data_IF_137578266880
#
_entry.id   IF_137578266880
#
_cell.length_a   1.000
_cell.length_b   1.000
_cell.length_c   1.000
_cell.angle_alpha   90.00
_cell.angle_beta   90.00
_cell.angle_gamma   90.00
#
_symmetry.space_group_name_H-M   'P 1'
#
loop_
_entity.id
_entity.type
_entity.pdbx_description
1 polymer ?
#
# COMPACT_ATOMS: atom_id res chain seq x y z
N UNK A 1 38.16 36.50 1.22
CA UNK A 1 37.37 37.20 0.25
C UNK A 1 36.29 35.27 1.15
N UNK A 2 35.06 35.49 1.31
CA UNK A 2 34.12 34.69 1.88
C UNK A 2 34.24 33.35 0.84
N UNK A 3 33.88 31.84 1.16
CA UNK A 3 33.66 30.63 0.98
C UNK A 3 32.80 30.12 2.32
N UNK A 4 31.57 30.45 3.19
CA UNK A 4 31.19 29.70 3.94
C UNK A 4 30.06 28.76 3.19
N UNK A 5 30.27 27.35 3.58
CA UNK A 5 28.95 26.08 3.02
C UNK A 5 27.91 26.59 2.72
N UNK A 6 27.54 25.89 2.19
CA UNK A 6 25.90 25.09 1.90
C UNK A 6 26.14 23.77 2.59
N UNK A 7 25.42 23.97 4.09
CA UNK A 7 25.32 22.94 4.79
C UNK A 7 24.13 22.01 4.34
N UNK A 8 23.81 20.73 3.59
CA UNK A 8 22.63 20.47 2.72
C UNK A 8 21.81 19.81 4.13
N UNK A 9 21.21 20.82 4.62
CA UNK A 9 20.33 20.62 5.68
C UNK A 9 18.96 19.61 4.98
N UNK A 10 19.39 18.33 5.36
CA UNK A 10 18.51 17.45 5.08
C UNK A 10 17.52 17.69 5.76
N UNK A 11 15.84 17.71 5.04
CA UNK A 11 14.86 17.92 6.10
C UNK A 11 14.30 16.89 6.69
N UNK A 12 15.31 16.62 8.03
CA UNK A 12 14.93 15.83 9.19
C UNK A 12 12.90 15.62 9.11
N UNK A 13 12.29 15.47 8.64
CA UNK A 13 11.25 15.50 8.57
C UNK A 13 10.39 14.11 8.53
N UNK A 14 9.49 13.72 9.08
CA UNK A 14 9.02 12.15 9.27
C UNK A 14 8.76 11.35 8.46
N UNK A 15 9.23 11.59 7.58
CA UNK A 15 9.09 10.68 6.31
C UNK A 15 9.39 9.18 6.14
N UNK A 16 9.88 8.65 7.11
CA UNK A 16 9.86 6.86 7.37
C UNK A 16 8.52 6.63 7.47
N UNK A 17 7.39 7.37 8.31
CA UNK A 17 6.32 6.75 8.88
C UNK A 17 5.32 6.44 7.19
N UNK A 18 5.04 7.88 6.53
CA UNK A 18 4.85 7.85 5.08
C UNK A 18 5.56 7.25 4.41
N UNK A 19 6.76 6.52 4.36
CA UNK A 19 7.26 5.52 3.20
C UNK A 19 6.72 4.14 3.45
N UNK A 20 6.87 3.81 5.21
CA UNK A 20 6.39 2.21 5.00
C UNK A 20 4.84 2.38 4.73
N UNK A 21 4.10 3.45 5.28
CA UNK A 21 2.50 3.32 4.68
C UNK A 21 2.68 3.32 3.09
N UNK A 22 3.38 4.28 2.58
CA UNK A 22 3.66 3.74 0.91
C UNK A 22 3.43 2.47 0.30
N UNK A 23 4.75 2.14 1.01
CA UNK A 23 5.02 0.30 0.82
C UNK A 23 4.08 -0.87 0.99
N UNK A 24 3.27 -0.84 2.26
CA UNK A 24 2.06 -1.68 2.34
C UNK A 24 1.59 -1.06 1.42
N UNK A 25 0.59 0.07 0.69
CA UNK A 25 -0.14 0.16 0.32
C UNK A 25 -0.48 -0.30 -1.43
N UNK A 26 0.82 -0.03 -1.52
CA UNK A 26 1.04 -0.45 -3.06
C UNK A 26 1.50 -2.03 -2.80
N UNK A 27 1.73 -2.42 -1.78
CA UNK A 27 1.79 -4.30 -1.93
C UNK A 27 0.47 -4.97 -1.75
N UNK A 28 -0.45 -3.91 -0.81
CA UNK A 28 -1.91 -4.60 -1.17
C UNK A 28 -2.51 -4.18 -2.31
N UNK A 29 -2.05 -3.08 -3.11
CA UNK A 29 -2.79 -2.66 -4.14
C UNK A 29 -2.48 -3.84 -5.28
N UNK A 30 -1.10 -4.66 -5.50
CA UNK A 30 -0.51 -5.15 -6.03
C UNK A 30 -1.33 -6.96 -5.86
N UNK A 31 -1.45 -7.05 -4.43
CA UNK A 31 -2.47 -8.31 -4.34
C UNK A 31 -3.48 -8.14 -4.79
N UNK A 32 -3.81 -6.89 -4.64
CA UNK A 32 -6.06 -6.77 -5.45
C UNK A 32 -5.91 -7.26 -6.20
N UNK A 33 -4.91 -6.53 -7.70
CA UNK A 33 -4.72 -6.79 -8.91
C UNK A 33 -4.48 -8.01 -9.11
N UNK A 34 -3.80 -8.82 -8.20
CA UNK A 34 -3.68 -10.20 -8.85
C UNK A 34 -4.42 -11.07 -8.35
N UNK A 35 -5.50 -10.88 -7.32
CA UNK A 35 -6.45 -11.39 -6.41
C UNK A 35 -7.64 -11.06 -8.14
N UNK A 36 -8.04 -10.03 -8.66
CA UNK A 36 -8.81 -9.62 -9.64
C UNK A 36 -9.01 -10.68 -10.85
N UNK A 37 -7.24 -10.85 -10.99
CA UNK A 37 -6.55 -11.15 -12.37
C UNK A 37 -6.92 -12.68 -12.37
N UNK A 38 -6.53 -13.32 -11.01
CA UNK A 38 -6.76 -14.77 -10.88
C UNK A 38 -8.40 -15.54 -11.24
N UNK A 39 -8.73 -15.70 -12.22
CA UNK A 39 -10.07 -16.20 -12.76
C UNK A 39 -9.55 -17.18 -12.62
N UNK A 40 -10.53 -18.51 -11.85
CA UNK A 40 -11.10 -20.00 -11.32
C UNK A 40 -12.38 -20.39 -11.54
N UNK A 41 -12.46 -21.63 -11.99
CA UNK A 41 -13.24 -22.49 -12.08
C UNK A 41 -13.92 -23.27 -11.04
N UNK A 42 -13.11 -23.36 -10.14
CA UNK A 42 -12.94 -24.04 -8.73
C UNK A 42 -13.71 -23.03 -8.15
N UNK A 43 -15.17 -23.67 -7.18
CA UNK A 43 -16.14 -22.89 -6.27
C UNK A 43 -15.14 -22.43 -5.05
N UNK A 44 -14.09 -23.38 -4.36
CA UNK A 44 -13.70 -23.41 -2.91
C UNK A 44 -12.55 -21.82 -3.58
N UNK A 45 -11.56 -22.19 -4.37
CA UNK A 45 -11.12 -21.08 -4.82
C UNK A 45 -11.45 -20.05 -5.06
N UNK A 46 -12.70 -19.89 -5.69
CA UNK A 46 -13.12 -18.65 -5.82
C UNK A 46 -13.77 -18.10 -3.94
N UNK A 47 -14.11 -19.16 -3.66
CA UNK A 47 -14.68 -18.26 -2.39
C UNK A 47 -13.27 -18.10 -1.33
N UNK A 48 -12.09 -18.23 -1.67
CA UNK A 48 -10.81 -18.53 -1.19
C UNK A 48 -10.18 -16.53 -1.60
N UNK A 49 -10.53 -16.75 -2.94
CA UNK A 49 -10.18 -15.39 -3.58
C UNK A 49 -10.76 -13.95 -2.79
N UNK A 50 -12.39 -14.41 -2.75
CA UNK A 50 -12.83 -13.53 -2.35
C UNK A 50 -13.00 -12.92 -1.20
N UNK A 51 -12.75 -13.76 0.33
CA UNK A 51 -11.78 -13.40 1.16
C UNK A 51 -10.81 -12.69 1.53
N UNK A 52 -9.70 -13.43 0.54
CA UNK A 52 -8.60 -12.90 0.61
C UNK A 52 -8.76 -11.18 -0.52
N UNK A 53 -9.27 -10.77 -1.29
CA UNK A 53 -9.55 -9.77 -1.52
C UNK A 53 -10.41 -8.37 -0.62
N UNK A 54 -11.49 -9.51 0.47
CA UNK A 54 -11.72 -8.73 1.56
C UNK A 54 -10.86 -8.50 2.34
N UNK A 55 -10.25 -8.76 2.61
CA UNK A 55 -9.33 -8.87 3.54
C UNK A 55 -8.09 -7.43 3.00
N UNK A 56 -7.80 -7.52 1.90
CA UNK A 56 -6.69 -6.78 1.21
C UNK A 56 -7.27 -5.36 1.63
N UNK A 57 -8.76 -5.32 1.20
CA UNK A 57 -9.77 -4.27 0.85
C UNK A 57 -9.87 -3.68 2.35
N UNK A 58 -10.31 -4.08 3.37
CA UNK A 58 -9.85 -3.86 4.43
C UNK A 58 -8.96 -2.95 5.25
N UNK A 59 -7.78 -3.95 5.03
CA UNK A 59 -6.59 -3.07 5.30
C UNK A 59 -6.19 -1.99 4.38
N UNK A 60 -6.62 -1.86 3.58
CA UNK A 60 -6.63 -0.45 2.57
C UNK A 60 -7.23 0.46 3.01
N UNK A 61 -8.53 -0.20 3.71
CA UNK A 61 -9.34 0.77 4.37
C UNK A 61 -9.17 1.46 6.26
N UNK A 62 -8.17 0.21 6.11
CA UNK A 62 -7.66 1.10 7.72
C UNK A 62 -6.45 1.92 7.44
N UNK A 63 -5.57 1.73 6.21
CA UNK A 63 -4.66 2.90 5.63
C UNK A 63 -5.29 4.06 5.18
N UNK A 64 -6.25 4.36 5.22
CA UNK A 64 -6.61 5.51 4.79
C UNK A 64 -7.31 5.64 3.65
N UNK A 65 -7.15 4.77 2.46
CA UNK A 65 -6.61 4.60 1.01
C UNK A 65 -8.04 4.37 0.35
N UNK A 66 -9.12 3.55 0.88
CA UNK A 66 -10.42 3.18 0.07
C UNK A 66 -11.47 3.85 1.06
N UNK A 67 -12.15 4.48 0.11
CA UNK A 67 -13.32 5.33 0.26
C UNK A 67 -14.51 3.66 0.48
N UNK A 68 -14.61 3.34 1.50
CA UNK A 68 -15.77 2.52 2.19
C UNK A 68 -17.00 3.86 2.44
N UNK A 69 -18.47 3.90 1.04
CA UNK A 69 -19.70 4.23 1.12
C UNK A 69 -20.12 3.51 1.87
#
# INVERSE_FOLDING_TARGET
MAASQPKTQKPQGNHGADAESRRKRQELELQREFILSQRTSSPHRRSALANALADVEEKLTELGWTLHL
#
